data_IF_173410446238
#
_entry.id   IF_173410446238
#
_cell.length_a   1.000
_cell.length_b   1.000
_cell.length_c   1.000
_cell.angle_alpha   90.00
_cell.angle_beta   90.00
_cell.angle_gamma   90.00
#
_symmetry.space_group_name_H-M   'P 1'
#
loop_
_entity.id
_entity.type
_entity.pdbx_description
1 polymer ?
#
# COMPACT_ATOMS: atom_id res chain seq x y z
N UNK A 1 12.55 2.23 -13.82
CA UNK A 1 12.08 1.52 -12.76
C UNK A 1 10.14 1.83 -12.83
N UNK A 2 9.46 1.47 -13.33
CA UNK A 2 7.81 1.87 -13.76
C UNK A 2 7.11 2.94 -12.20
N UNK A 3 7.20 3.86 -12.71
CA UNK A 3 6.93 4.86 -11.13
C UNK A 3 5.20 4.75 -10.50
N UNK A 4 4.64 3.52 -10.98
CA UNK A 4 3.18 3.69 -10.90
C UNK A 4 3.51 2.06 -10.08
N UNK A 5 2.08 1.73 -9.31
CA UNK A 5 1.38 0.66 -8.60
C UNK A 5 1.19 -0.18 -10.17
N UNK A 6 2.05 -0.83 -10.77
CA UNK A 6 1.93 -1.34 -11.74
C UNK A 6 0.90 -2.76 -11.73
N UNK A 7 -0.12 -3.19 -12.62
CA UNK A 7 -1.29 -4.35 -12.65
C UNK A 7 -0.70 -5.71 -12.24
N UNK A 8 0.64 -5.73 -12.34
CA UNK A 8 1.09 -7.29 -11.73
C UNK A 8 1.54 -6.97 -9.90
N UNK A 9 1.50 -5.23 -9.84
CA UNK A 9 1.71 -5.79 -8.03
C UNK A 9 0.27 -5.67 -7.52
N UNK A 10 -0.73 -5.27 -8.23
CA UNK A 10 -2.16 -5.59 -7.88
C UNK A 10 -2.21 -6.90 -7.32
N UNK A 11 -2.29 -7.70 -9.06
CA UNK A 11 -2.46 -9.11 -9.09
C UNK A 11 -2.26 -9.87 -8.01
N UNK A 12 -0.50 -9.83 -7.56
CA UNK A 12 -0.27 -10.83 -6.30
C UNK A 12 -0.53 -10.13 -5.16
N UNK A 13 -1.45 -8.88 -4.70
CA UNK A 13 -1.75 -8.83 -3.74
C UNK A 13 -3.23 -9.34 -4.08
N UNK A 14 -3.72 -9.37 -4.87
CA UNK A 14 -5.12 -10.13 -5.23
C UNK A 14 -5.26 -11.60 -4.75
N UNK A 15 -4.25 -12.21 -4.89
CA UNK A 15 -3.73 -13.45 -4.91
C UNK A 15 -2.99 -14.34 -3.72
N UNK A 16 -2.46 -13.17 -2.81
CA UNK A 16 -1.81 -13.93 -1.62
C UNK A 16 -2.94 -13.22 -0.21
N UNK A 17 -3.15 -11.95 -0.63
CA UNK A 17 -3.62 -11.12 0.38
C UNK A 17 -4.99 -10.16 -0.05
N UNK A 18 -6.04 -11.15 -0.51
CA UNK A 18 -7.29 -10.71 -0.95
C UNK A 18 -8.18 -9.52 -0.25
N UNK A 19 -7.68 -9.34 0.93
CA UNK A 19 -8.35 -8.23 1.93
C UNK A 19 -7.21 -7.02 1.72
N UNK A 20 -6.70 -6.75 1.33
CA UNK A 20 -5.64 -5.86 1.34
C UNK A 20 -5.63 -4.26 0.42
N UNK A 21 -7.21 -3.97 0.06
CA UNK A 21 -7.78 -2.84 0.15
C UNK A 21 -8.01 -2.36 1.38
N UNK A 22 -9.13 -2.95 1.93
CA UNK A 22 -9.19 -2.78 3.39
C UNK A 22 -8.40 -2.32 4.21
N UNK A 23 -7.39 -3.07 4.31
CA UNK A 23 -5.88 -2.41 4.76
C UNK A 23 -5.40 -1.38 4.40
N UNK A 24 -5.73 -1.34 3.32
CA UNK A 24 -5.18 0.17 2.24
C UNK A 24 -5.92 1.20 2.88
N UNK A 25 -6.78 1.02 2.95
CA UNK A 25 -7.89 2.25 3.18
C UNK A 25 -7.70 2.26 5.19
N UNK A 26 -7.58 1.62 5.59
CA UNK A 26 -7.25 1.81 7.11
C UNK A 26 -5.70 2.65 7.10
N UNK A 27 -4.87 2.37 6.66
CA UNK A 27 -3.87 2.77 6.61
C UNK A 27 -3.88 4.51 5.69
N UNK A 28 -4.72 4.58 4.82
CA UNK A 28 -4.60 6.11 4.27
C UNK A 28 -6.27 6.81 5.17
N UNK A 29 -6.29 5.89 6.32
CA UNK A 29 -7.31 6.84 7.20
C UNK A 29 -6.48 6.99 8.38
N UNK A 30 -5.48 6.77 8.47
CA UNK A 30 -4.15 7.23 10.05
C UNK A 30 -3.73 8.58 9.23
N UNK A 31 -3.66 9.37 10.09
CA UNK A 31 -3.09 10.58 10.09
C UNK A 31 -1.73 10.56 9.49
N UNK A 32 -1.43 11.46 8.78
CA UNK A 32 -0.18 11.39 8.44
C UNK A 32 0.54 12.32 9.43
N UNK A 33 1.17 11.46 10.03
CA UNK A 33 2.66 11.65 11.37
C UNK A 33 3.23 12.10 10.67
N UNK A 34 4.33 13.31 10.79
CA UNK A 34 5.68 13.21 10.66
C UNK A 34 6.04 12.25 11.23
N UNK A 35 6.45 11.22 10.61
CA UNK A 35 7.36 10.24 11.16
C UNK A 35 8.72 11.04 10.11
N UNK A 36 9.62 11.32 11.25
CA UNK A 36 10.88 11.63 11.38
C UNK A 36 11.94 10.30 10.69
N UNK A 37 11.69 9.86 9.39
CA UNK A 37 12.44 9.45 8.30
C UNK A 37 14.21 9.51 8.81
N UNK A 38 14.82 8.77 9.95
CA UNK A 38 16.40 8.63 10.10
C UNK A 38 16.53 7.51 8.64
N UNK A 39 17.66 8.35 8.15
CA UNK A 39 18.25 7.87 7.12
C UNK A 39 19.26 6.92 7.61
#
# INVERSE_FOLDING_TARGET
MEPTHSDRFVSILDEYYPTWREARAELNELPLTDEAWHE
#
